data_IF_753395078587
#
_entry.id   IF_753395078587
#
_cell.length_a   1.000
_cell.length_b   1.000
_cell.length_c   1.000
_cell.angle_alpha   90.00
_cell.angle_beta   90.00
_cell.angle_gamma   90.00
#
_symmetry.space_group_name_H-M   'P 1'
#
loop_
_entity.id
_entity.type
_entity.pdbx_description
1 polymer ?
#
# COMPACT_ATOMS: atom_id res chain seq x y z
N UNK A 1 -62.58 -16.73 -6.31
CA UNK A 1 -61.40 -18.36 -6.83
C UNK A 1 -60.98 -17.76 -8.01
N UNK A 2 -59.27 -17.15 -8.31
CA UNK A 2 -58.28 -17.95 -8.31
C UNK A 2 -57.12 -16.76 -7.99
N UNK A 3 -56.53 -16.77 -6.93
CA UNK A 3 -55.16 -16.44 -6.50
C UNK A 3 -53.91 -16.17 -7.59
N UNK A 4 -53.49 -15.18 -7.99
CA UNK A 4 -52.40 -15.10 -8.67
C UNK A 4 -51.32 -15.13 -7.63
N UNK A 5 -50.57 -16.27 -8.12
CA UNK A 5 -49.40 -16.74 -6.49
C UNK A 5 -47.94 -16.20 -7.72
N UNK A 6 -47.75 -14.93 -7.51
CA UNK A 6 -46.44 -14.39 -7.21
C UNK A 6 -45.47 -15.10 -6.96
N UNK A 7 -44.76 -15.69 -7.87
CA UNK A 7 -43.32 -16.70 -7.75
C UNK A 7 -41.88 -15.69 -7.42
N UNK A 8 -41.72 -14.80 -6.06
CA UNK A 8 -40.45 -13.63 -6.21
C UNK A 8 -39.23 -15.05 -6.07
N UNK A 9 -38.54 -15.64 -7.79
CA UNK A 9 -37.28 -15.81 -7.59
C UNK A 9 -36.16 -14.78 -6.42
N UNK A 10 -36.37 -15.97 -5.37
CA UNK A 10 -34.55 -15.53 -5.07
C UNK A 10 -33.73 -15.96 -5.86
N UNK A 11 -32.63 -15.02 -6.43
CA UNK A 11 -31.47 -14.83 -7.18
C UNK A 11 -30.97 -14.78 -5.83
N UNK A 12 -29.89 -16.33 -5.79
CA UNK A 12 -28.84 -15.85 -4.75
C UNK A 12 -27.33 -14.89 -5.17
N UNK A 13 -27.97 -14.11 -4.08
CA UNK A 13 -26.64 -12.85 -4.64
C UNK A 13 -25.46 -13.89 -4.31
N UNK A 14 -24.58 -13.64 -5.93
CA UNK A 14 -23.49 -14.07 -5.84
C UNK A 14 -22.72 -13.03 -4.76
N UNK A 15 -22.30 -13.36 -3.19
CA UNK A 15 -21.04 -12.54 -2.26
C UNK A 15 -20.02 -13.10 -3.33
N UNK A 16 -19.29 -11.98 -3.42
CA UNK A 16 -17.99 -11.86 -4.31
C UNK A 16 -17.39 -12.00 -2.88
N UNK A 17 -16.38 -13.38 -3.17
CA UNK A 17 -15.49 -13.67 -1.99
C UNK A 17 -14.04 -12.26 -2.71
N UNK A 18 -14.19 -11.57 -1.68
CA UNK A 18 -12.96 -10.42 -1.40
C UNK A 18 -11.67 -11.41 -1.67
N UNK A 19 -10.92 -10.72 -2.40
CA UNK A 19 -9.27 -10.98 -2.50
C UNK A 19 -8.67 -11.12 -1.03
N UNK A 20 -7.68 -11.47 -0.84
CA UNK A 20 -6.90 -11.64 0.26
C UNK A 20 -6.02 -10.52 -0.14
N UNK A 21 -5.73 -10.27 1.33
CA UNK A 21 -5.24 -8.72 1.57
C UNK A 21 -3.68 -8.17 0.47
N UNK A 22 -3.29 -9.50 0.42
CA UNK A 22 -1.84 -9.79 -0.95
C UNK A 22 -2.33 -9.59 -2.07
N UNK A 23 -3.14 -10.16 -2.50
CA UNK A 23 -3.93 -9.91 -3.68
C UNK A 23 -4.54 -8.64 -3.81
N UNK A 24 -5.04 -8.16 -2.57
CA UNK A 24 -4.97 -6.53 -2.99
C UNK A 24 -4.05 -5.63 -3.81
N UNK A 25 -3.02 -6.02 -2.99
CA UNK A 25 -1.61 -5.05 -2.94
C UNK A 25 -1.28 -5.51 -4.53
N UNK A 26 -0.87 -6.39 -4.73
CA UNK A 26 -1.02 -6.96 -6.22
C UNK A 26 -1.20 -6.80 -6.91
N UNK A 27 -2.74 -6.67 -7.03
CA UNK A 27 -3.65 -5.67 -8.33
C UNK A 27 -3.87 -4.72 -8.55
N UNK A 28 -3.28 -3.73 -7.15
CA UNK A 28 -3.16 -2.52 -6.97
C UNK A 28 -2.44 -2.01 -7.83
N UNK A 29 -1.02 -2.68 -7.30
CA UNK A 29 0.47 -2.70 -7.88
C UNK A 29 0.39 -2.40 -9.24
N UNK A 30 -0.29 -3.58 -9.76
CA UNK A 30 0.47 -4.21 -11.16
C UNK A 30 -0.88 -3.27 -11.87
N UNK A 31 -1.84 -2.45 -11.35
CA UNK A 31 -2.74 -1.93 -12.37
C UNK A 31 -1.72 -0.04 -12.45
N UNK A 32 -1.21 0.18 -11.48
CA UNK A 32 0.05 1.33 -10.84
C UNK A 32 1.29 0.98 -11.78
N UNK A 33 1.51 -0.38 -11.78
CA UNK A 33 2.65 -0.67 -12.97
C UNK A 33 2.26 -0.19 -14.48
N UNK A 34 0.91 -0.39 -14.66
CA UNK A 34 0.56 0.07 -16.09
C UNK A 34 -0.11 1.24 -16.24
N UNK A 35 -0.82 1.63 -15.62
CA UNK A 35 -1.48 3.13 -15.42
C UNK A 35 -0.24 4.15 -15.62
N UNK A 36 1.31 3.79 -15.05
CA UNK A 36 2.56 4.74 -15.34
C UNK A 36 3.48 4.31 -16.35
N UNK A 37 3.38 3.39 -16.80
CA UNK A 37 4.29 2.72 -17.01
C UNK A 37 5.54 2.34 -17.03
N UNK A 38 5.42 1.63 -15.75
CA UNK A 38 6.70 0.89 -14.95
C UNK A 38 6.93 -0.29 -16.07
N UNK A 39 8.48 -0.57 -15.40
CA UNK A 39 8.95 -2.15 -15.92
C UNK A 39 8.00 -2.83 -15.03
N UNK A 40 7.54 -4.23 -15.55
CA UNK A 40 6.64 -5.13 -15.24
C UNK A 40 7.50 -5.84 -13.85
N UNK A 41 6.72 -5.72 -12.46
CA UNK A 41 6.89 -6.22 -11.56
C UNK A 41 8.25 -5.71 -10.93
N UNK A 42 9.08 -4.04 -11.12
CA UNK A 42 9.42 -3.49 -10.30
C UNK A 42 8.73 -2.94 -9.25
N UNK A 43 7.47 -2.41 -9.38
CA UNK A 43 6.86 -1.39 -8.20
C UNK A 43 6.35 -2.76 -7.06
N UNK A 44 6.38 -4.48 -7.87
CA UNK A 44 5.45 -5.51 -6.74
C UNK A 44 7.23 -5.89 -5.81
N UNK A 45 8.17 -5.85 -6.57
CA UNK A 45 9.33 -5.67 -6.19
C UNK A 45 9.82 -4.63 -4.78
N UNK A 46 9.52 -3.28 -4.99
CA UNK A 46 9.50 -2.82 -3.89
C UNK A 46 8.51 -2.94 -2.76
N UNK A 47 7.64 -3.32 -3.37
CA UNK A 47 6.36 -3.47 -2.64
C UNK A 47 7.02 -5.05 -0.91
N UNK A 48 7.45 -5.58 -2.06
CA UNK A 48 8.13 -6.87 -1.13
C UNK A 48 8.56 -6.83 -0.41
N UNK A 49 9.63 -5.84 -0.91
CA UNK A 49 11.05 -5.06 0.18
C UNK A 49 10.27 -4.18 1.18
N UNK A 50 9.13 -3.60 1.58
CA UNK A 50 8.49 -2.93 2.17
C UNK A 50 7.44 -3.30 3.05
N UNK A 51 6.54 -4.11 2.77
CA UNK A 51 5.67 -4.32 3.43
C UNK A 51 5.68 -6.09 2.98
N UNK A 52 6.77 -7.17 2.81
CA UNK A 52 6.96 -8.30 2.60
C UNK A 52 6.05 -8.70 3.98
N UNK A 53 5.03 -10.00 3.87
CA UNK A 53 4.74 -10.84 4.10
C UNK A 53 4.59 -12.26 4.06
N UNK A 54 5.36 -13.25 4.96
CA UNK A 54 4.65 -14.18 4.67
C UNK A 54 3.51 -14.80 5.63
N UNK A 55 2.18 -15.51 4.48
CA UNK A 55 0.69 -15.52 5.43
C UNK A 55 1.34 -16.92 5.59
N UNK A 56 0.78 -16.95 7.10
CA UNK A 56 1.66 -18.56 7.71
C UNK A 56 0.22 -19.47 7.19
N UNK A 57 -0.54 -19.45 6.51
CA UNK A 57 -1.91 -20.47 6.28
C UNK A 57 -1.02 -20.78 5.03
N UNK A 58 -0.93 -19.98 3.88
CA UNK A 58 -1.06 -20.16 2.38
C UNK A 58 0.27 -20.45 2.14
N UNK A 59 1.61 -19.56 2.58
CA UNK A 59 2.73 -19.82 2.55
C UNK A 59 2.96 -18.50 1.61
N UNK A 60 1.99 -17.91 0.65
CA UNK A 60 2.07 -16.48 0.15
C UNK A 60 3.24 -15.54 0.71
N UNK A 61 4.56 -15.49 -0.26
CA UNK A 61 4.72 -13.88 0.29
C UNK A 61 4.57 -12.86 -0.61
N UNK A 62 4.16 -11.67 -0.47
CA UNK A 62 4.11 -10.61 -1.09
C UNK A 62 3.51 -9.14 0.06
N UNK A 63 3.57 -8.41 -0.60
CA UNK A 63 3.14 -7.06 0.04
C UNK A 63 1.93 -6.80 0.70
N UNK A 64 1.76 -6.40 1.72
CA UNK A 64 0.42 -6.02 2.83
C UNK A 64 -0.13 -5.07 3.42
N UNK A 65 -1.24 -4.81 2.84
CA UNK A 65 -1.80 -3.41 2.87
C UNK A 65 -2.24 -2.77 4.35
N UNK A 66 -1.95 -3.82 5.14
CA UNK A 66 -2.20 -3.30 6.59
C UNK A 66 -1.21 -2.97 7.09
N UNK A 67 -0.19 -2.73 6.79
CA UNK A 67 0.96 -2.30 7.20
C UNK A 67 1.31 -1.31 7.85
N UNK A 68 2.01 -1.41 8.98
CA UNK A 68 2.24 0.15 8.96
C UNK A 68 4.11 0.22 9.85
N UNK A 69 4.86 1.46 10.18
CA UNK A 69 6.20 1.33 10.31
C UNK A 69 6.09 2.67 11.21
N UNK A 70 6.17 2.63 12.69
CA UNK A 70 6.65 4.13 13.27
C UNK A 70 8.02 4.41 13.72
N UNK A 71 9.39 5.06 13.43
CA UNK A 71 10.48 4.95 13.99
C UNK A 71 11.16 3.61 14.03
N UNK A 72 11.00 3.14 12.98
CA UNK A 72 11.36 1.41 13.06
C UNK A 72 10.87 0.48 13.18
N UNK A 73 9.31 0.47 14.08
CA UNK A 73 9.07 -0.12 14.80
C UNK A 73 7.34 -0.61 13.81
N UNK A 74 8.14 -1.57 13.32
CA UNK A 74 6.86 -2.10 11.82
C UNK A 74 5.95 -3.11 13.01
N UNK A 75 4.42 -3.17 11.99
CA UNK A 75 2.89 -3.93 12.62
C UNK A 75 2.29 -4.27 11.26
N UNK A 76 1.94 -5.46 11.77
CA UNK A 76 0.90 -6.26 10.82
C UNK A 76 -0.52 -5.75 11.06
N UNK A 77 -1.74 -5.17 10.76
CA UNK A 77 -2.71 -5.60 11.17
C UNK A 77 -3.74 -6.60 10.60
N UNK A 78 -4.62 -7.29 11.29
CA UNK A 78 -5.69 -7.82 10.34
C UNK A 78 -6.86 -7.51 9.83
N UNK A 79 -7.03 -6.11 9.59
CA UNK A 79 -7.59 -4.65 8.98
C UNK A 79 -7.50 -3.42 8.68
N UNK A 80 -8.41 -3.01 7.75
CA UNK A 80 -7.86 -1.55 8.02
C UNK A 80 -8.17 -1.14 8.74
N UNK A 81 -9.25 -0.99 9.44
CA UNK A 81 -9.28 0.09 11.12
C UNK A 81 -8.72 0.07 11.89
N UNK A 82 -7.74 -1.13 11.83
CA UNK A 82 -6.96 -1.47 13.19
C UNK A 82 -5.91 -0.64 12.84
N UNK A 83 -5.59 -0.99 11.51
CA UNK A 83 -4.28 0.21 11.37
C UNK A 83 -4.53 1.66 11.25
N UNK A 84 -5.68 2.29 10.70
CA UNK A 84 -6.24 3.78 10.86
C UNK A 84 -5.96 3.72 12.25
N UNK A 85 -7.00 3.13 13.38
CA UNK A 85 -7.06 3.40 14.63
C UNK A 85 -5.66 3.87 15.54
N UNK A 86 -4.82 2.83 14.86
CA UNK A 86 -2.70 3.32 15.79
C UNK A 86 -2.75 3.80 15.06
N UNK A 87 -2.34 4.42 13.73
CA UNK A 87 -1.90 5.68 13.18
C UNK A 87 -2.55 6.52 13.91
N UNK A 88 -4.09 6.83 14.01
CA UNK A 88 -4.13 7.89 14.83
C UNK A 88 -3.84 8.07 15.92
N UNK A 89 -4.04 7.09 16.85
CA UNK A 89 -3.60 7.33 18.24
C UNK A 89 -2.04 7.35 18.11
N UNK A 90 -0.99 7.09 17.22
CA UNK A 90 0.53 7.76 17.51
C UNK A 90 0.34 9.00 17.25
N UNK A 91 -0.14 9.26 15.80
CA UNK A 91 -0.26 10.55 15.58
C UNK A 91 -0.64 12.25 17.01
N UNK A 92 -1.79 11.42 17.68
CA UNK A 92 -2.12 12.35 18.69
C UNK A 92 -1.21 12.28 19.76
N UNK A 93 -0.16 11.16 20.18
CA UNK A 93 0.87 11.10 20.83
C UNK A 93 2.05 11.79 20.19
N UNK A 94 1.85 12.49 19.34
CA UNK A 94 2.73 13.28 18.06
C UNK A 94 4.03 12.54 17.87
N UNK A 95 3.76 11.30 17.61
CA UNK A 95 4.74 10.60 16.04
C UNK A 95 4.16 11.14 15.09
N UNK A 96 5.24 11.26 14.43
CA UNK A 96 5.90 12.00 13.02
C UNK A 96 5.90 11.18 11.83
N UNK A 97 6.48 10.20 12.00
CA UNK A 97 7.70 9.50 11.06
C UNK A 97 6.89 8.13 11.06
N UNK A 98 5.98 8.27 9.95
CA UNK A 98 4.96 7.01 10.04
C UNK A 98 5.04 6.90 9.01
N UNK A 99 5.14 4.94 8.32
CA UNK A 99 4.71 4.62 6.51
C UNK A 99 3.72 3.72 6.76
N UNK A 100 3.13 3.63 5.77
CA UNK A 100 1.60 2.94 5.56
C UNK A 100 1.42 2.44 4.44
N UNK A 101 1.00 1.31 4.70
CA UNK A 101 0.59 0.64 3.12
C UNK A 101 1.38 -0.40 2.58
N UNK A 102 0.67 -0.91 1.37
CA UNK A 102 1.70 -1.59 0.82
C UNK A 102 2.94 -1.20 0.14
N UNK A 103 2.88 0.10 0.32
CA UNK A 103 4.34 0.87 -0.75
C UNK A 103 5.01 1.52 0.92
N UNK A 104 4.69 1.70 2.10
CA UNK A 104 5.47 1.94 3.19
C UNK A 104 5.34 3.77 2.47
N UNK A 105 4.27 4.05 2.30
CA UNK A 105 4.61 5.75 2.38
C UNK A 105 4.55 6.16 3.42
N UNK A 106 5.51 7.34 3.36
CA UNK A 106 5.75 7.99 4.55
C UNK A 106 4.32 9.18 4.55
N UNK A 107 4.13 9.45 5.95
CA UNK A 107 3.41 10.52 5.76
C UNK A 107 3.85 11.86 6.73
N UNK A 108 5.12 11.79 6.71
CA UNK A 108 6.09 13.22 7.43
C UNK A 108 6.22 13.98 5.80
N UNK A 109 7.25 12.76 5.14
CA UNK A 109 7.99 13.16 3.85
C UNK A 109 6.94 13.90 2.52
N UNK A 110 5.47 13.20 3.05
CA UNK A 110 4.62 12.91 1.42
C UNK A 110 3.49 13.21 2.23
N UNK A 111 3.16 14.67 2.67
CA UNK A 111 2.00 15.03 3.55
C UNK A 111 0.88 15.29 2.93
N UNK A 112 0.81 15.61 1.58
CA UNK A 112 -0.11 15.74 1.01
C UNK A 112 -0.35 14.39 -0.40
N UNK A 113 0.14 13.27 -0.29
CA UNK A 113 -0.24 11.99 -0.63
C UNK A 113 -1.23 11.67 -0.43
N UNK A 114 -2.17 11.66 0.65
CA UNK A 114 -3.87 11.79 0.76
C UNK A 114 -4.54 12.08 1.20
N UNK A 115 -5.32 12.43 1.24
CA UNK A 115 -6.47 13.49 1.70
C UNK A 115 -6.63 12.94 3.07
N UNK A 116 -6.50 11.59 3.25
CA UNK A 116 -7.25 11.28 4.80
C UNK A 116 -5.85 9.41 4.83
N UNK A 117 -6.06 9.14 6.13
CA UNK A 117 -5.36 8.27 7.00
C UNK A 117 -6.04 6.88 6.18
N UNK A 118 -7.59 6.74 6.23
CA UNK A 118 -7.98 5.85 4.96
C UNK A 118 -7.88 5.61 3.93
N UNK A 119 -7.82 6.69 3.25
CA UNK A 119 -6.90 6.83 2.10
C UNK A 119 -5.32 5.85 1.82
N UNK A 120 -4.46 6.97 2.46
CA UNK A 120 -3.26 6.16 2.89
C UNK A 120 -3.37 4.75 2.76
N UNK A 121 -4.33 3.80 3.55
CA UNK A 121 -4.17 2.22 3.56
C UNK A 121 -4.96 2.27 2.68
N UNK A 122 -6.01 2.42 1.82
CA UNK A 122 -6.31 2.18 0.72
C UNK A 122 -5.23 1.81 -0.61
N UNK A 123 -4.92 0.40 -0.88
CA UNK A 123 -4.35 -0.32 -1.84
C UNK A 123 -4.00 0.66 -3.31
N UNK A 124 -5.26 0.72 -4.15
CA UNK A 124 -5.11 1.25 -4.83
C UNK A 124 -4.29 3.11 -4.79
N UNK A 125 -4.63 3.48 -4.03
CA UNK A 125 -4.43 5.46 -3.80
C UNK A 125 -2.54 5.02 -3.35
N UNK A 126 -2.56 4.07 -2.53
CA UNK A 126 -1.10 3.71 -2.13
C UNK A 126 0.15 3.35 -3.00
N UNK A 127 -0.52 2.75 -3.94
CA UNK A 127 0.19 2.01 -4.92
C UNK A 127 0.14 3.55 -6.33
N UNK A 128 -0.68 3.92 -6.75
CA UNK A 128 -0.18 5.25 -7.59
C UNK A 128 0.52 6.37 -7.26
N UNK A 129 0.26 6.74 -5.88
CA UNK A 129 1.73 7.69 -5.32
C UNK A 129 2.97 7.00 -5.21
N UNK A 130 2.96 5.78 -4.68
CA UNK A 130 3.90 5.17 -5.08
C UNK A 130 4.47 5.03 -6.65
N UNK A 131 4.08 4.72 -7.86
CA UNK A 131 4.42 4.74 -8.71
C UNK A 131 4.20 5.83 -9.33
N UNK A 132 3.49 6.69 -9.47
CA UNK A 132 3.94 8.59 -9.57
C UNK A 132 5.47 8.70 -8.75
N UNK A 133 5.50 8.79 -7.91
CA UNK A 133 6.64 9.17 -7.37
C UNK A 133 8.02 8.36 -7.83
N UNK A 134 8.13 6.74 -7.85
CA UNK A 134 9.19 6.50 -8.45
C UNK A 134 9.18 6.93 -10.32
N UNK A 135 8.29 6.90 -10.57
CA UNK A 135 8.18 8.06 -12.35
C UNK A 135 9.37 9.04 -12.13
N UNK A 136 8.81 9.83 -11.22
CA UNK A 136 9.45 11.48 -10.82
C UNK A 136 10.68 11.05 -10.39
N UNK A 137 11.74 10.45 -9.79
CA UNK A 137 12.98 9.64 -9.06
C UNK A 137 13.32 9.35 -10.73
N UNK A 138 12.64 8.15 -11.50
CA UNK A 138 13.75 8.02 -12.83
C UNK A 138 13.52 9.11 -13.91
N UNK A 139 12.86 10.20 -13.48
CA UNK A 139 12.77 11.41 -14.72
C UNK A 139 14.33 11.87 -13.59
N UNK A 140 14.66 11.81 -12.87
CA UNK A 140 15.78 12.74 -12.41
C UNK A 140 17.14 12.17 -12.36
N UNK A 141 16.98 10.62 -11.95
CA UNK A 141 17.76 9.64 -12.14
C UNK A 141 18.70 8.95 -13.44
N UNK A 142 17.37 9.16 -14.68
CA UNK A 142 17.95 8.50 -15.56
C UNK A 142 17.92 7.07 -15.93
N UNK A 143 17.75 6.54 -14.46
CA UNK A 143 17.46 4.73 -15.06
C UNK A 143 16.79 4.23 -13.72
N UNK A 144 16.02 2.98 -13.77
CA UNK A 144 14.82 2.21 -12.85
C UNK A 144 15.00 1.81 -11.55
N UNK A 145 16.65 1.02 -11.50
CA UNK A 145 17.06 0.73 -10.12
C UNK A 145 17.63 1.82 -9.79
N UNK A 146 18.44 2.92 -10.05
CA UNK A 146 18.89 4.01 -9.53
C UNK A 146 17.68 4.66 -8.68
N UNK A 147 16.05 4.93 -9.12
CA UNK A 147 15.63 5.39 -9.04
C UNK A 147 14.83 4.37 -7.81
N UNK A 148 15.10 2.94 -7.56
CA UNK A 148 14.27 1.78 -7.08
C UNK A 148 15.20 2.45 -5.59
N UNK A 149 16.48 2.74 -5.42
CA UNK A 149 17.41 3.38 -4.53
C UNK A 149 16.94 4.39 -3.76
N UNK A 150 16.87 5.34 -4.44
CA UNK A 150 16.34 6.95 -4.74
C UNK A 150 14.56 6.36 -3.67
N UNK A 151 14.07 5.43 -3.78
CA UNK A 151 12.77 5.46 -3.33
C UNK A 151 12.83 5.41 -1.67
N UNK A 152 13.87 5.00 -1.62
CA UNK A 152 14.08 4.69 0.08
C UNK A 152 15.37 5.56 0.55
N UNK A 153 16.58 5.58 -0.57
CA UNK A 153 17.37 6.68 0.70
C UNK A 153 18.05 7.16 -0.96
N UNK A 154 18.09 8.37 -0.47
CA UNK A 154 19.30 9.13 -1.09
C UNK A 154 20.79 8.80 -0.65
N UNK A 155 21.35 8.86 0.90
CA UNK A 155 22.55 8.06 1.13
C UNK A 155 22.87 6.94 0.35
N UNK A 156 23.84 7.36 -0.69
CA UNK A 156 24.52 5.94 -0.83
C UNK A 156 24.94 4.72 -0.74
N UNK A 157 25.00 4.07 0.07
CA UNK A 157 25.02 2.98 0.78
C UNK A 157 24.11 2.11 1.23
N UNK A 158 22.94 3.16 1.51
CA UNK A 158 21.46 2.51 2.17
C UNK A 158 20.95 1.92 0.79
N UNK A 159 20.80 3.14 -0.67
CA UNK A 159 20.27 3.24 -2.03
C UNK A 159 20.50 1.93 -2.26
N UNK A 160 21.87 1.58 -2.11
CA UNK A 160 23.11 0.50 -2.76
C UNK A 160 22.25 -0.96 -2.03
N UNK A 161 22.44 -0.72 -0.75
CA UNK A 161 21.68 -1.96 0.29
C UNK A 161 20.26 -2.49 -0.35
N UNK A 162 19.50 -1.14 -0.53
CA UNK A 162 18.21 -1.38 -0.66
C UNK A 162 17.64 -1.92 -2.29
N UNK A 163 18.92 -1.27 -3.41
CA UNK A 163 18.58 -1.77 -4.76
C UNK A 163 18.99 -3.33 -4.75
N UNK A 164 19.88 -3.62 -3.83
CA UNK A 164 20.26 -4.99 -4.07
C UNK A 164 18.84 -6.14 -3.45
N UNK A 165 18.13 -5.45 -2.52
CA UNK A 165 17.11 -6.48 -2.11
C UNK A 165 16.35 -6.05 -3.04
N UNK A 166 15.67 -5.51 -4.09
CA UNK A 166 14.48 -4.85 -4.89
C UNK A 166 15.29 -6.12 -5.80
N UNK A 167 16.34 -5.92 -6.52
CA UNK A 167 16.81 -6.55 -7.59
C UNK A 167 16.96 -8.05 -7.24
N UNK A 168 17.15 -8.64 -6.04
CA UNK A 168 16.92 -10.19 -5.68
C UNK A 168 15.51 -10.21 -5.89
N UNK A 169 14.01 -9.37 -5.77
CA UNK A 169 13.14 -10.08 -5.47
C UNK A 169 12.25 -9.64 -7.67
N UNK A 170 12.87 -8.91 -7.80
CA UNK A 170 12.14 -8.21 -9.47
C UNK A 170 12.17 -9.42 -10.19
N UNK A 171 13.43 -10.13 -10.43
CA UNK A 171 12.88 -11.82 -11.80
C UNK A 171 11.87 -12.23 -10.95
N UNK A 172 11.33 -12.85 -10.00
CA UNK A 172 10.15 -13.52 -9.39
C UNK A 172 8.57 -12.75 -9.62
N UNK A 173 9.43 -11.20 -9.12
CA UNK A 173 7.87 -10.47 -9.79
C UNK A 173 7.43 -10.61 -11.26
N UNK A 174 8.27 -9.87 -11.70
CA UNK A 174 8.11 -9.83 -13.35
C UNK A 174 7.65 -10.96 -13.94
N UNK A 175 8.37 -12.63 -13.43
CA UNK A 175 7.18 -13.23 -13.85
C UNK A 175 5.81 -13.78 -13.00
N UNK A 176 5.83 -12.85 -12.31
CA UNK A 176 4.32 -12.99 -11.32
C UNK A 176 3.08 -11.93 -12.31
N UNK A 177 4.18 -11.03 -13.22
CA UNK A 177 3.09 -9.94 -13.22
C UNK A 177 2.18 -9.73 -14.28
N UNK A 178 2.03 -10.64 -15.00
CA UNK A 178 1.11 -11.53 -16.32
C UNK A 178 0.16 -12.09 -15.11
N UNK A 179 0.11 -13.03 -13.97
CA UNK A 179 -0.92 -13.64 -13.59
C UNK A 179 -1.61 -12.58 -12.51
N UNK A 180 -1.37 -11.12 -12.08
CA UNK A 180 -1.80 -10.43 -11.10
C UNK A 180 -3.26 -10.07 -11.77
N UNK A 181 -4.35 -10.12 -10.94
CA UNK A 181 -5.79 -9.72 -11.57
C UNK A 181 -5.85 -8.34 -11.47
N UNK A 182 -7.01 -8.16 -12.94
CA UNK A 182 -6.91 -6.82 -13.04
C UNK A 182 -7.77 -5.82 -11.81
N UNK A 183 -7.38 -4.87 -11.03
CA UNK A 183 -8.21 -4.07 -9.77
C UNK A 183 -9.73 -4.01 -10.18
N UNK A 184 -10.64 -4.33 -8.94
CA UNK A 184 -11.57 -4.41 -9.28
C UNK A 184 -12.04 -3.08 -8.45
N UNK A 185 -13.29 -1.86 -8.90
CA UNK A 185 -13.94 -1.21 -8.09
C UNK A 185 -14.65 -1.51 -6.94
N UNK A 186 -14.54 -0.96 -5.54
CA UNK A 186 -14.83 -1.56 -4.32
C UNK A 186 -13.74 -2.68 -3.42
N UNK A 187 -13.14 -3.40 -4.42
CA UNK A 187 -11.95 -3.55 -3.22
C UNK A 187 -11.26 -2.30 -2.70
N UNK A 188 -10.46 -2.82 -1.08
CA UNK A 188 -10.53 -1.65 -0.11
C UNK A 188 -11.31 -0.59 0.10
N UNK A 189 -12.54 -0.96 0.46
CA UNK A 189 -13.21 0.23 0.97
C UNK A 189 -14.35 -0.40 1.69
N UNK A 190 -14.45 -1.51 2.04
CA UNK A 190 -15.42 -2.07 2.93
C UNK A 190 -14.67 -2.89 3.94
N UNK A 191 -14.48 -2.35 5.47
CA UNK A 191 -14.73 -3.37 6.11
C UNK A 191 -14.62 -4.63 6.01
N UNK A 192 -14.12 -5.94 6.63
CA UNK A 192 -14.24 -7.16 6.17
C UNK A 192 -15.39 -7.60 7.20
N UNK A 193 -16.28 -7.55 7.12
CA UNK A 193 -17.47 -8.43 8.37
C UNK A 193 -16.41 -9.74 9.19
N UNK A 194 -16.71 -9.89 10.28
CA UNK A 194 -16.13 -10.89 10.33
C UNK A 194 -16.50 -12.48 9.99
N UNK A 195 -16.15 -13.09 9.83
CA UNK A 195 -16.56 -14.23 8.74
C UNK A 195 -17.75 -15.09 9.44
N UNK A 196 -18.82 -14.45 8.48
CA UNK A 196 -20.33 -15.50 8.64
C UNK A 196 -20.20 -16.53 7.93
N UNK A 197 -20.05 -17.79 8.56
CA UNK A 197 -19.81 -18.88 8.55
C UNK A 197 -19.39 -20.06 9.10
N UNK A 198 -18.84 -19.56 10.72
CA UNK A 198 -18.77 -20.49 11.37
C UNK A 198 -20.40 -20.67 12.01
N UNK A 199 -21.32 -22.34 12.26
CA UNK A 199 -21.86 -22.61 12.68
C UNK A 199 -21.95 -21.68 14.41
N UNK A 200 -22.69 -20.40 14.83
CA UNK A 200 -22.53 -19.93 15.83
C UNK A 200 -24.21 -20.59 16.58
N UNK A 201 -24.24 -21.93 16.85
CA UNK A 201 -24.70 -22.52 17.62
C UNK A 201 -24.65 -22.42 18.92
N UNK A 202 -24.13 -20.98 19.49
CA UNK A 202 -23.72 -20.71 21.15
C UNK A 202 -24.48 -19.97 21.43
N UNK A 203 -25.49 -20.59 22.58
CA UNK A 203 -26.24 -20.39 23.33
C UNK A 203 -26.05 -18.87 24.01
N UNK A 204 -26.54 -18.03 23.94
CA UNK A 204 -26.68 -16.53 24.36
C UNK A 204 -26.47 -16.35 25.83
N UNK A 205 -26.52 -17.50 26.66
CA UNK A 205 -25.60 -17.72 27.68
C UNK A 205 -24.11 -17.81 27.47
N UNK A 206 -23.30 -16.58 27.77
CA UNK A 206 -21.77 -16.71 27.66
C UNK A 206 -21.00 -15.97 26.76
N UNK A 207 -21.74 -14.79 26.13
CA UNK A 207 -21.15 -14.16 24.74
C UNK A 207 -19.72 -13.08 25.74
N UNK A 208 -18.90 -13.70 25.59
CA UNK A 208 -17.45 -13.08 25.77
C UNK A 208 -16.94 -12.62 24.27
N UNK A 209 -17.08 -11.52 24.43
CA UNK A 209 -16.45 -10.53 22.47
C UNK A 209 -15.01 -11.01 22.77
N UNK A 210 -14.77 -11.77 21.92
CA UNK A 210 -13.40 -12.35 21.20
C UNK A 210 -12.53 -11.42 20.73
N UNK A 211 -11.75 -10.50 21.66
CA UNK A 211 -11.16 -9.25 20.71
C UNK A 211 -10.12 -9.93 19.71
N UNK A 212 -10.21 -8.76 18.65
CA UNK A 212 -9.64 -9.45 17.18
C UNK A 212 -7.81 -9.77 17.99
N UNK A 213 -7.42 -10.47 16.70
CA UNK A 213 -6.12 -11.05 17.28
C UNK A 213 -5.37 -9.86 17.34
N UNK A 214 -4.47 -9.61 18.15
CA UNK A 214 -3.45 -8.77 18.42
C UNK A 214 -2.64 -8.14 17.21
N UNK A 215 -1.80 -7.15 16.95
CA UNK A 215 -1.15 -7.08 15.48
C UNK A 215 -0.15 -7.41 15.80
N UNK A 216 0.56 -8.28 14.49
CA UNK A 216 1.66 -8.93 14.77
C UNK A 216 3.08 -7.80 14.60
N UNK A 217 3.75 -7.58 15.25
CA UNK A 217 5.04 -6.68 15.28
C UNK A 217 5.82 -7.31 14.64
N UNK A 218 6.51 -6.46 13.66
CA UNK A 218 7.80 -6.75 12.86
C UNK A 218 9.36 -6.39 13.59
N UNK A 219 9.79 -7.63 13.50
CA UNK A 219 11.30 -7.55 14.15
C UNK A 219 11.82 -7.46 12.56
N UNK A 220 12.40 -6.03 12.81
CA UNK A 220 13.20 -5.84 11.57
C UNK A 220 14.39 -6.41 11.61
N UNK A 221 15.41 -7.30 10.69
CA UNK A 221 16.40 -8.11 10.97
C UNK A 221 17.32 -6.61 10.27
N UNK A 222 17.90 -5.97 11.68
CA UNK A 222 18.64 -5.02 11.53
C UNK A 222 18.41 -3.76 12.84
N UNK A 223 18.36 -4.34 14.00
CA UNK A 223 17.32 -3.49 15.07
C UNK A 223 19.11 -3.26 15.77
N UNK A 224 19.79 -2.20 15.36
CA UNK A 224 20.71 -2.43 16.17
C UNK A 224 20.97 -1.68 17.75
N UNK A 225 22.04 -1.65 18.72
CA UNK A 225 21.31 -1.94 20.01
C UNK A 225 21.38 -1.00 20.48
N UNK A 226 20.28 -0.95 21.65
CA UNK A 226 19.70 0.42 22.36
C UNK A 226 21.12 1.67 23.30
N UNK A 227 21.90 1.55 22.16
CA UNK A 227 23.17 2.41 22.63
C UNK A 227 23.26 4.02 21.73
N UNK A 228 22.38 3.97 20.42
CA UNK A 228 22.27 5.10 19.22
C UNK A 228 21.10 5.45 19.67
N UNK A 229 20.43 6.09 20.92
CA UNK A 229 19.11 7.10 20.99
C UNK A 229 19.50 8.58 20.97
N UNK A 230 20.40 8.51 20.47
CA UNK A 230 20.55 10.12 20.39
C UNK A 230 21.44 10.59 19.05
N UNK A 231 20.99 11.35 17.82
CA UNK A 231 21.66 11.32 16.61
C UNK A 231 21.40 9.97 15.45
N UNK A 232 19.98 10.23 14.97
CA UNK A 232 19.86 9.30 13.77
C UNK A 232 18.64 9.08 12.87
N UNK A 233 17.57 9.94 13.09
CA UNK A 233 16.38 9.86 11.72
C UNK A 233 16.14 11.60 11.37
N UNK A 234 16.81 12.43 12.00
CA UNK A 234 16.40 13.91 11.52
C UNK A 234 16.49 13.97 9.86
N UNK A 235 17.91 13.28 9.21
CA UNK A 235 18.71 13.71 8.19
C UNK A 235 18.07 12.84 7.42
N UNK A 236 16.91 11.46 7.36
CA UNK A 236 17.54 9.98 6.56
C UNK A 236 16.35 9.91 5.40
N UNK A 237 15.29 11.02 4.90
CA UNK A 237 14.82 11.24 3.92
C UNK A 237 14.64 12.91 3.46
N UNK A 238 15.61 13.40 3.69
CA UNK A 238 15.51 14.87 3.64
C UNK A 238 16.13 15.65 2.76
N UNK A 239 15.33 15.16 1.44
CA UNK A 239 14.61 16.20 0.66
C UNK A 239 13.24 15.95 0.28
N UNK A 240 12.27 16.74 0.74
CA UNK A 240 11.43 16.88 0.36
C UNK A 240 11.87 17.09 -1.25
N UNK A 241 11.82 16.27 -2.15
CA UNK A 241 11.42 17.23 -3.80
C UNK A 241 10.23 17.87 -3.84
N UNK A 242 10.42 19.13 -4.17
CA UNK A 242 9.11 20.03 -4.21
C UNK A 242 8.25 19.61 -5.54
N UNK A 243 7.20 18.74 -5.33
CA UNK A 243 6.34 18.82 -6.15
C UNK A 243 6.33 19.98 -6.87
N UNK A 244 6.99 19.81 -8.82
CA UNK A 244 6.41 20.88 -9.40
C UNK A 244 4.96 21.22 -9.36
N UNK A 245 4.50 22.16 -9.33
CA UNK A 245 3.00 21.90 -9.62
C UNK A 245 2.85 22.70 -11.03
N UNK A 246 3.09 21.67 -11.89
CA UNK A 246 3.09 21.81 -13.31
C UNK A 246 1.37 22.69 -13.81
N UNK A 247 1.34 23.77 -14.43
CA UNK A 247 -0.18 23.96 -14.97
C UNK A 247 -0.89 23.27 -15.49
N UNK A 248 -2.34 23.23 -15.33
CA UNK A 248 -3.70 22.76 -16.07
C UNK A 248 -3.17 23.43 -17.77
N UNK A 249 -3.37 22.03 -18.57
CA UNK A 249 -3.52 22.77 -19.90
C UNK A 249 -4.78 23.22 -20.54
N UNK A 250 -5.00 24.22 -20.17
CA UNK A 250 -6.12 25.25 -20.93
C UNK A 250 -5.51 25.91 -22.24
N UNK A 251 -6.28 25.42 -23.24
CA UNK A 251 -6.64 25.82 -24.81
C UNK A 251 -5.24 26.37 -25.27
N UNK A 252 -4.81 25.37 -26.16
CA UNK A 252 -4.75 25.78 -27.55
C UNK A 252 -5.59 26.08 -28.89
N UNK A 253 -5.43 27.40 -28.81
CA UNK A 253 -6.47 28.78 -29.83
C UNK A 253 -5.96 30.01 -29.76
N UNK A 254 -5.30 30.28 -30.97
CA UNK A 254 -4.37 30.31 -32.27
C UNK A 254 -3.49 31.23 -32.08
N UNK A 255 -2.38 31.37 -32.79
CA UNK A 255 -1.74 33.12 -33.50
C UNK A 255 -2.72 33.52 -34.48
N UNK A 256 -2.63 34.76 -35.38
CA UNK A 256 -2.98 35.02 -35.83
C UNK A 256 -1.31 35.17 -37.66
N UNK A 257 -1.94 34.85 -38.43
CA UNK A 257 -1.54 34.62 -39.47
C UNK A 257 -1.38 35.99 -40.32
N UNK A 258 -0.17 36.95 -40.53
CA UNK A 258 -0.57 38.51 -41.48
C UNK A 258 1.32 38.39 -42.16
N UNK A 259 0.64 38.06 -43.52
CA UNK A 259 1.55 38.83 -44.84
C UNK A 259 0.72 39.01 -45.80
N UNK A 260 0.35 40.36 -45.66
CA UNK A 260 -0.37 41.35 -46.89
C UNK A 260 1.00 42.59 -46.52
#
# INVERSE_FOLDING_TARGET
MRLLAFLLLLLPGTVLAQPSPMALCRAAIASAEREYGLPAGLLAAIGRVESGRRDPVTGETGPYPWTMNAEGAGKYFPGKAEAVAEVRQLRAGGMRIIDVGCMQINLHHHPNAFSSIEEAFDPMANARYAARFLSELKAASGDWMTAAGHYHSHTPSRAEAYRAQVALRWPEEQRQAGSAPAWQPGWSNTPRPPAMGAPVTASLAGMSIRSAPPPTIIRSPGAMAEGERGRGLDAYRAMAIPLATGPSPSLLRGLPGVRG
#
